data_IF_030314925383
#
_entry.id   IF_030314925383
#
_cell.length_a   1.000
_cell.length_b   1.000
_cell.length_c   1.000
_cell.angle_alpha   90.00
_cell.angle_beta   90.00
_cell.angle_gamma   90.00
#
_symmetry.space_group_name_H-M   'P 1'
#
loop_
_entity.id
_entity.type
_entity.pdbx_description
1 polymer ?
#
# COMPACT_ATOMS: atom_id res chain seq x y z
N UNK A 1 14.28 -9.54 8.38
CA UNK A 1 15.13 -10.63 7.22
C UNK A 1 14.52 -9.93 5.87
N UNK A 2 13.21 -10.12 5.64
CA UNK A 2 12.26 -9.97 4.44
C UNK A 2 12.41 -8.78 4.14
N UNK A 3 11.94 -7.39 4.76
CA UNK A 3 12.12 -6.26 4.78
C UNK A 3 13.72 -5.21 4.55
N UNK A 4 14.59 -6.35 4.34
CA UNK A 4 16.10 -6.02 3.93
C UNK A 4 16.38 -6.14 2.76
N UNK A 5 15.56 -7.13 2.01
CA UNK A 5 15.51 -7.48 0.46
C UNK A 5 15.44 -6.67 -0.31
N UNK A 6 16.82 -6.29 -1.30
CA UNK A 6 16.64 -5.68 -2.33
C UNK A 6 15.68 -6.09 -3.63
N UNK A 7 15.23 -5.03 -4.50
CA UNK A 7 14.66 -5.28 -5.61
C UNK A 7 15.18 -3.81 -6.35
N UNK A 8 15.40 -4.74 -7.54
CA UNK A 8 16.12 -4.19 -8.94
C UNK A 8 14.96 -3.10 -9.28
N UNK A 9 14.78 -1.91 -9.46
CA UNK A 9 14.28 -1.15 -10.32
C UNK A 9 14.49 -0.66 -11.68
N UNK A 10 13.82 -1.17 -12.72
CA UNK A 10 14.02 -0.94 -13.83
C UNK A 10 13.52 0.30 -14.72
N UNK A 11 14.20 0.94 -15.73
CA UNK A 11 13.03 2.01 -16.47
C UNK A 11 12.02 1.71 -17.12
N UNK A 12 11.86 0.31 -17.03
CA UNK A 12 10.83 -0.29 -17.94
C UNK A 12 9.50 -0.82 -17.12
N UNK A 13 9.93 -0.29 -15.81
CA UNK A 13 9.25 -1.12 -14.17
C UNK A 13 8.56 0.49 -14.19
N UNK A 14 8.46 1.32 -14.49
CA UNK A 14 8.19 2.44 -14.41
C UNK A 14 6.70 3.02 -14.88
N UNK A 15 5.58 3.08 -13.83
CA UNK A 15 4.34 3.39 -14.48
C UNK A 15 4.12 4.63 -13.78
N UNK A 16 3.04 5.60 -14.42
CA UNK A 16 2.61 6.93 -14.31
C UNK A 16 2.74 7.09 -12.58
N UNK A 17 2.89 8.25 -12.11
CA UNK A 17 3.45 8.68 -10.85
C UNK A 17 4.49 7.69 -10.12
N UNK A 18 5.60 7.92 -10.51
CA UNK A 18 6.46 6.96 -10.04
C UNK A 18 7.86 7.98 -9.15
N UNK A 19 7.44 8.99 -7.67
CA UNK A 19 8.50 10.01 -7.54
C UNK A 19 9.16 9.44 -6.74
N UNK A 20 9.30 8.30 -6.51
CA UNK A 20 10.53 7.79 -5.13
C UNK A 20 11.37 6.77 -6.34
N UNK A 21 10.61 5.86 -6.84
CA UNK A 21 11.20 4.64 -7.55
C UNK A 21 11.78 4.95 -8.78
N UNK A 22 11.61 6.48 -9.21
CA UNK A 22 12.33 6.92 -10.70
C UNK A 22 13.58 7.55 -10.27
N UNK A 23 13.90 7.65 -8.92
CA UNK A 23 15.09 7.90 -8.18
C UNK A 23 15.85 7.10 -7.92
N UNK A 24 15.38 5.91 -7.97
CA UNK A 24 16.15 4.58 -7.37
C UNK A 24 16.85 3.31 -9.06
N UNK A 25 16.81 3.37 -10.06
CA UNK A 25 17.27 3.09 -11.09
C UNK A 25 18.75 2.16 -11.05
N UNK A 26 19.52 3.10 -10.22
CA UNK A 26 20.65 2.20 -10.32
C UNK A 26 21.04 1.54 -8.78
N UNK A 27 20.55 2.00 -7.92
CA UNK A 27 20.24 1.37 -6.80
C UNK A 27 19.38 0.27 -5.92
N UNK A 28 18.40 0.54 -6.87
CA UNK A 28 17.36 -0.11 -6.55
C UNK A 28 16.73 -0.11 -4.69
N UNK A 29 15.69 -0.52 -4.62
CA UNK A 29 15.32 -0.07 -3.40
C UNK A 29 14.84 -1.40 -2.38
N UNK A 30 15.15 -1.49 -1.03
CA UNK A 30 14.51 -2.46 -0.19
C UNK A 30 13.19 -2.21 -0.12
N UNK A 31 12.39 -3.70 0.03
CA UNK A 31 10.99 -3.96 0.53
C UNK A 31 10.57 -3.33 1.74
N UNK A 32 11.47 -2.34 2.31
CA UNK A 32 10.83 -1.46 3.54
C UNK A 32 10.78 -0.23 3.06
N UNK A 33 11.99 0.55 1.83
CA UNK A 33 11.50 1.81 1.38
C UNK A 33 10.72 1.53 0.20
N UNK A 34 10.23 0.33 -0.38
CA UNK A 34 9.19 0.21 -1.18
C UNK A 34 8.06 0.66 -0.76
N UNK A 35 8.04 0.03 0.23
CA UNK A 35 6.78 -0.25 1.06
C UNK A 35 6.16 1.55 1.87
N UNK A 36 7.67 1.99 2.11
CA UNK A 36 7.14 3.59 2.24
C UNK A 36 7.22 4.34 1.34
N UNK A 37 7.52 3.94 0.56
CA UNK A 37 7.13 5.23 -1.01
C UNK A 37 6.16 4.61 -1.23
N UNK A 38 5.40 3.33 -1.31
CA UNK A 38 3.53 2.95 -1.72
C UNK A 38 3.16 3.91 -0.79
N UNK A 39 3.39 3.62 0.32
CA UNK A 39 2.43 3.95 1.68
C UNK A 39 2.52 5.82 1.49
N UNK A 40 3.68 6.55 1.56
CA UNK A 40 3.32 7.49 2.37
C UNK A 40 3.23 8.81 0.80
N UNK A 41 3.52 8.36 -0.28
CA UNK A 41 3.45 9.31 -1.69
C UNK A 41 2.82 8.80 -2.38
N UNK A 42 2.20 7.45 -2.56
CA UNK A 42 1.45 6.74 -3.60
C UNK A 42 2.14 6.01 -4.68
N UNK A 43 3.32 6.33 -4.49
CA UNK A 43 4.17 5.61 -5.55
C UNK A 43 4.04 4.03 -6.83
N UNK A 44 3.37 4.24 -7.38
CA UNK A 44 2.58 3.08 -8.18
C UNK A 44 3.53 2.23 -8.72
N UNK A 45 4.83 2.33 -8.88
CA UNK A 45 6.13 1.67 -9.06
C UNK A 45 6.30 0.60 -7.96
N UNK A 46 6.33 1.05 -6.85
CA UNK A 46 6.91 0.78 -5.35
C UNK A 46 5.91 -0.58 -5.19
N UNK A 47 4.50 -0.07 -5.30
CA UNK A 47 2.87 -0.95 -5.47
C UNK A 47 3.06 -2.48 -5.96
N UNK A 48 3.64 -1.82 -7.42
CA UNK A 48 3.43 -2.99 -8.62
C UNK A 48 4.64 -3.97 -7.88
N UNK A 49 5.86 -3.46 -8.30
CA UNK A 49 7.20 -4.40 -7.21
C UNK A 49 7.11 -4.91 -5.79
N UNK A 50 6.41 -4.53 -4.91
CA UNK A 50 5.78 -5.33 -3.86
C UNK A 50 4.77 -6.52 -4.09
N UNK A 51 4.03 -6.03 -4.92
CA UNK A 51 2.57 -7.02 -5.57
C UNK A 51 3.09 -8.21 -6.11
N UNK A 52 4.31 -8.16 -7.59
CA UNK A 52 5.34 -8.96 -7.97
C UNK A 52 5.74 -9.39 -6.99
N UNK A 53 6.72 -9.42 -6.04
CA UNK A 53 7.20 -9.81 -5.22
C UNK A 53 6.60 -10.84 -4.15
N UNK A 54 5.12 -10.60 -3.84
CA UNK A 54 4.22 -11.10 -3.32
C UNK A 54 3.26 -11.97 -3.98
N UNK A 55 3.63 -12.09 -5.62
CA UNK A 55 3.28 -13.37 -6.24
C UNK A 55 1.43 -12.90 -6.41
N UNK A 56 1.65 -11.89 -6.88
CA UNK A 56 0.33 -10.88 -7.79
C UNK A 56 -1.26 -10.30 -6.99
N UNK A 57 -1.82 -9.73 -7.67
CA UNK A 57 -2.83 -9.17 -7.04
C UNK A 57 -3.50 -9.89 -5.92
N UNK A 58 -3.95 -11.08 -6.33
CA UNK A 58 -4.30 -12.98 -6.04
C UNK A 58 -3.84 -13.09 -4.40
N UNK A 59 -2.77 -12.23 -4.22
CA UNK A 59 -1.75 -12.57 -2.98
C UNK A 59 -2.29 -11.42 -1.58
N UNK A 60 -2.50 -10.20 -2.75
CA UNK A 60 -3.03 -9.15 -1.67
C UNK A 60 -4.47 -9.19 -1.04
N UNK A 61 -5.18 -10.31 -2.03
CA UNK A 61 -6.66 -10.40 -1.69
C UNK A 61 -6.62 -11.49 -0.56
N UNK A 62 -5.73 -12.88 -0.88
CA UNK A 62 -5.72 -13.21 0.00
C UNK A 62 -5.01 -13.35 1.91
N UNK A 63 -4.56 -12.20 1.89
CA UNK A 63 -3.72 -11.99 2.73
C UNK A 63 -4.80 -11.19 3.81
N UNK A 64 -5.83 -10.17 2.76
CA UNK A 64 -6.78 -9.63 3.47
C UNK A 64 -7.95 -10.87 4.22
N UNK A 65 -8.47 -11.58 3.27
CA UNK A 65 -9.12 -13.04 3.38
C UNK A 65 -8.61 -13.27 4.84
N UNK A 66 -7.06 -13.67 5.06
CA UNK A 66 -6.54 -14.38 6.11
C UNK A 66 -7.02 -13.35 7.50
N UNK A 67 -6.75 -12.46 7.44
CA UNK A 67 -7.49 -11.48 8.07
C UNK A 67 -9.00 -11.39 8.82
N UNK A 68 -9.53 -11.98 7.77
CA UNK A 68 -11.54 -12.30 8.03
C UNK A 68 -11.72 -10.64 7.69
N UNK A 69 -11.11 -9.91 6.45
CA UNK A 69 -12.07 -9.74 5.26
C UNK A 69 -12.27 -10.09 4.00
N UNK A 70 -13.55 -10.42 3.75
CA UNK A 70 -13.67 -11.44 2.48
C UNK A 70 -14.69 -10.93 1.37
N UNK A 71 -14.15 -9.14 1.91
CA UNK A 71 -14.77 -8.05 0.63
C UNK A 71 -13.71 -7.16 0.19
N UNK A 72 -12.72 -7.04 0.24
CA UNK A 72 -11.74 -6.52 -0.07
C UNK A 72 -10.80 -7.26 -1.86
N UNK A 73 -11.56 -7.24 -2.14
CA UNK A 73 -10.27 -7.81 -3.67
C UNK A 73 -9.35 -6.95 -4.61
N UNK A 74 -8.34 -7.13 -5.07
CA UNK A 74 -7.79 -6.58 -5.86
C UNK A 74 -7.41 -7.11 -7.19
N UNK A 75 -7.49 -7.45 -8.07
CA UNK A 75 -7.66 -8.35 -9.44
C UNK A 75 -6.41 -7.30 -10.32
N UNK A 76 -6.01 -6.34 -10.11
CA UNK A 76 -5.00 -5.60 -11.41
C UNK A 76 -3.95 -5.01 -10.63
N UNK A 77 -3.21 -4.60 -11.54
CA UNK A 77 -1.52 -4.07 -11.22
C UNK A 77 -1.75 -1.91 -10.73
N UNK A 78 -1.49 -1.53 -10.93
CA UNK A 78 -1.40 -0.06 -11.42
C UNK A 78 -0.76 -0.23 -12.76
N UNK A 79 -1.16 0.96 -13.82
CA UNK A 79 -2.13 1.50 -13.46
C UNK A 79 -3.54 1.10 -13.58
N UNK A 80 -3.55 -0.11 -13.87
CA UNK A 80 -5.21 -0.10 -14.62
C UNK A 80 -5.94 -0.68 -13.38
N UNK A 81 -5.69 -0.64 -12.30
CA UNK A 81 -6.98 -1.02 -11.31
C UNK A 81 -7.33 0.10 -10.90
N UNK A 82 -6.97 1.10 -11.51
CA UNK A 82 -7.98 2.89 -10.92
C UNK A 82 -9.19 2.89 -12.21
N UNK A 83 -9.38 2.08 -13.11
CA UNK A 83 -10.72 2.42 -14.45
C UNK A 83 -11.66 2.55 -13.80
N UNK A 84 -11.73 2.41 -12.56
CA UNK A 84 -13.22 2.59 -11.55
C UNK A 84 -14.87 2.68 -12.59
N UNK A 85 -14.65 1.73 -13.10
CA UNK A 85 -16.19 1.04 -14.41
C UNK A 85 -17.02 0.90 -13.46
N UNK A 86 -18.07 2.09 -13.81
CA UNK A 86 -19.75 1.74 -12.83
C UNK A 86 -19.90 -0.01 -12.85
N UNK A 87 -19.94 -0.07 -11.93
CA UNK A 87 -20.51 -1.64 -11.67
C UNK A 87 -19.73 -2.76 -11.63
N UNK A 88 -18.60 -2.00 -11.99
CA UNK A 88 -17.23 -3.51 -12.45
C UNK A 88 -16.81 -3.65 -10.70
N UNK A 89 -16.63 -4.77 -10.44
CA UNK A 89 -16.21 -5.54 -8.84
C UNK A 89 -14.43 -5.67 -9.21
N UNK A 90 -14.09 -5.59 -9.98
CA UNK A 90 -12.81 -5.75 -9.94
C UNK A 90 -12.22 -4.28 -8.85
N UNK A 91 -11.04 -4.83 -7.96
CA UNK A 91 -10.18 -3.56 -7.44
C UNK A 91 -11.22 -3.01 -6.59
N UNK A 92 -12.28 -3.58 -5.67
CA UNK A 92 -12.94 -2.81 -4.41
C UNK A 92 -13.18 -3.57 -3.49
N UNK A 93 -13.64 -2.75 -2.68
CA UNK A 93 -14.23 -2.88 -1.37
C UNK A 93 -15.15 -1.94 -0.81
N UNK A 94 -15.69 -2.04 0.52
CA UNK A 94 -16.82 -1.08 1.14
C UNK A 94 -15.91 0.11 2.49
N UNK A 95 -16.80 0.84 2.68
CA UNK A 95 -16.07 1.85 3.32
C UNK A 95 -15.64 0.73 4.76
N UNK A 96 -16.56 0.06 5.51
CA UNK A 96 -16.50 -0.90 6.68
C UNK A 96 -15.63 -1.94 6.83
N UNK A 97 -15.71 -2.46 5.53
CA UNK A 97 -14.42 -3.46 5.46
C UNK A 97 -12.58 -2.80 5.23
N UNK A 98 -12.99 -1.62 4.79
CA UNK A 98 -11.61 -1.05 4.94
C UNK A 98 -11.33 -0.78 6.15
N UNK A 99 -12.46 -0.21 7.02
CA UNK A 99 -11.87 0.64 8.20
C UNK A 99 -11.82 -0.67 9.39
N UNK A 100 -12.31 -1.90 9.12
CA UNK A 100 -11.84 -2.94 9.75
C UNK A 100 -10.57 -3.24 9.87
N UNK A 101 -10.44 -3.91 8.33
CA UNK A 101 -8.77 -3.99 8.16
C UNK A 101 -7.98 -3.46 8.68
N UNK A 102 -8.32 -1.86 8.51
CA UNK A 102 -7.18 -0.79 9.04
C UNK A 102 -7.23 -1.21 10.43
N UNK A 103 -7.88 -1.33 11.40
CA UNK A 103 -8.14 -1.24 12.50
C UNK A 103 -7.38 -2.26 13.11
N UNK A 104 -7.61 -3.87 12.50
CA UNK A 104 -7.02 -4.85 12.26
C UNK A 104 -5.60 -4.64 12.13
N UNK A 105 -4.71 -4.05 11.45
CA UNK A 105 -3.62 -3.89 11.55
C UNK A 105 -2.76 -3.23 12.08
N UNK A 106 -3.68 -2.27 12.11
CA UNK A 106 -2.91 -0.76 13.28
C UNK A 106 -3.10 -1.24 14.74
N UNK A 107 -4.22 -1.39 15.25
CA UNK A 107 -4.58 -1.45 16.76
C UNK A 107 -4.97 -2.42 17.05
N UNK A 108 -5.52 -3.79 16.53
CA UNK A 108 -4.98 -5.03 16.56
C UNK A 108 -4.39 -6.47 16.67
N UNK A 109 -4.08 -7.40 16.52
CA UNK A 109 -3.09 -8.52 16.77
C UNK A 109 -2.89 -8.78 15.23
N UNK A 110 -3.12 -8.25 14.10
CA UNK A 110 -3.14 -9.03 12.97
C UNK A 110 -1.60 -8.96 12.58
N UNK A 111 -1.00 -8.00 12.93
CA UNK A 111 0.72 -8.37 12.74
C UNK A 111 1.38 -8.31 14.31
N UNK A 112 2.36 -8.90 14.26
CA UNK A 112 3.25 -8.73 15.20
C UNK A 112 3.60 -7.36 15.93
N UNK A 113 4.42 -6.72 17.01
CA UNK A 113 4.32 -5.66 17.60
C UNK A 113 4.75 -4.89 17.16
N UNK A 114 6.00 -5.57 16.37
CA UNK A 114 7.68 -4.14 15.51
C UNK A 114 6.46 -3.98 14.19
N UNK A 115 6.01 -5.23 13.49
CA UNK A 115 5.32 -4.57 12.18
C UNK A 115 4.18 -3.50 12.07
N UNK A 116 3.50 -3.85 13.33
CA UNK A 116 2.40 -2.93 13.58
C UNK A 116 2.65 -1.52 13.90
N UNK A 117 3.64 -1.44 14.42
CA UNK A 117 4.03 0.14 15.03
C UNK A 117 4.76 0.77 13.85
N UNK A 118 5.70 -0.40 13.06
CA UNK A 118 6.34 0.24 11.88
C UNK A 118 5.35 1.12 10.78
N UNK A 119 3.96 0.02 10.15
CA UNK A 119 2.77 0.37 9.78
C UNK A 119 2.41 1.80 10.15
N UNK A 120 2.10 1.72 11.53
CA UNK A 120 1.72 3.36 12.21
C UNK A 120 2.69 4.39 12.20
N UNK A 121 3.86 3.79 11.75
CA UNK A 121 5.09 4.78 11.65
C UNK A 121 4.70 5.78 10.07
N UNK A 122 4.85 4.43 9.01
CA UNK A 122 4.46 4.87 7.88
C UNK A 122 3.07 5.71 7.45
N UNK A 123 1.81 4.90 7.90
CA UNK A 123 1.25 5.94 7.89
C UNK A 123 0.84 7.37 8.40
N UNK A 124 1.62 7.60 9.32
CA UNK A 124 1.59 8.93 10.09
C UNK A 124 2.33 10.13 9.39
N UNK A 125 3.75 9.32 8.80
CA UNK A 125 4.16 10.02 7.68
C UNK A 125 3.75 9.76 6.29
N UNK A 126 2.49 9.90 6.07
CA UNK A 126 1.82 10.13 4.84
C UNK A 126 1.67 11.61 4.39
N UNK A 127 2.05 12.08 3.42
CA UNK A 127 2.25 13.18 2.52
C UNK A 127 0.76 13.38 1.30
N UNK A 128 0.21 12.47 1.14
CA UNK A 128 -0.63 12.86 0.20
C UNK A 128 -2.08 13.01 0.84
N UNK A 129 -2.05 12.73 1.90
CA UNK A 129 -3.47 12.70 2.59
C UNK A 129 -4.28 14.05 3.34
N UNK A 130 -3.15 15.38 2.99
CA UNK A 130 -3.47 16.32 3.93
C UNK A 130 -4.96 17.43 3.83
N UNK A 131 -5.39 17.04 2.88
CA UNK A 131 -6.31 17.60 2.11
C UNK A 131 -7.63 17.04 2.45
N UNK A 132 -8.09 15.55 3.09
CA UNK A 132 -9.00 15.07 3.63
C UNK A 132 -8.97 14.49 4.97
N UNK A 133 -9.03 13.26 5.50
CA UNK A 133 -9.23 13.22 6.71
C UNK A 133 -8.66 14.18 7.98
N UNK A 134 -7.64 14.66 7.90
CA UNK A 134 -6.26 15.37 8.06
C UNK A 134 -7.16 16.57 8.27
N UNK A 135 -7.77 17.42 7.13
CA UNK A 135 -8.02 18.68 7.15
C UNK A 135 -8.95 18.70 8.37
N UNK A 136 -9.73 18.05 8.23
CA UNK A 136 -11.31 17.85 9.39
C UNK A 136 -10.62 17.68 10.67
N UNK A 137 -9.73 17.51 11.28
CA UNK A 137 -9.11 16.82 12.68
C UNK A 137 -8.61 18.33 13.44
N UNK A 138 -8.62 18.46 14.63
CA UNK A 138 -7.98 19.19 16.01
C UNK A 138 -6.45 19.49 15.18
N UNK A 139 -6.43 20.55 15.60
CA UNK A 139 -4.64 20.97 14.95
C UNK A 139 -3.84 20.11 16.01
N UNK A 140 -3.70 19.80 17.19
CA UNK A 140 -3.66 18.73 18.22
C UNK A 140 -3.34 17.64 17.99
N UNK A 141 -4.10 16.98 16.77
CA UNK A 141 -3.91 15.89 16.43
C UNK A 141 -3.18 15.33 14.93
N UNK A 142 -2.27 16.63 14.64
CA UNK A 142 -1.82 16.33 13.42
C UNK A 142 -0.50 16.32 13.51
#
# INVERSE_FOLDING_TARGET
>A
DVVNKRLEIKKSDLVVWSPITEKHLQSGMTLAELSAAALQYSDNTAMNKIIGYLGGPEKVTAFAQSIGDVTFRLDRMEPALNSAIPGDKRDTTTPLAMAESLRKLTLGNALGEQQRAQLVTWLKGNTTGGQSIRAGLPASWA
#
